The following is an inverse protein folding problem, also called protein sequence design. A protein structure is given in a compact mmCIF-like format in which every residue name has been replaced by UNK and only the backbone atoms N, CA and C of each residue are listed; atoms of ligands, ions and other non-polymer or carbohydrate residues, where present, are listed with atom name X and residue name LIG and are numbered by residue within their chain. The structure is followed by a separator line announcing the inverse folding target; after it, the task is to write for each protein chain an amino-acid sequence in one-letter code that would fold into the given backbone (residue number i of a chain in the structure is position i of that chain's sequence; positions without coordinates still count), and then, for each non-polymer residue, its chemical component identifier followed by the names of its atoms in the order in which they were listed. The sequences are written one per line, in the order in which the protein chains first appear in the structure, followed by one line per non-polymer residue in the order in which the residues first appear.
data_IF_025012456822
#
_entry.id   IF_025012456822
#
_cell.length_a   1.000
_cell.length_b   1.000
_cell.length_c   1.000
_cell.angle_alpha   90.00
_cell.angle_beta   90.00
_cell.angle_gamma   90.00
#
_symmetry.space_group_name_H-M   'P 1'
#
loop_
_entity.id
_entity.type
_entity.pdbx_description
1 polymer ?
#
# COMPACT_ATOMS: atom_id res chain seq x y z
N UNK A 1 21.92 -9.67 -11.28
CA UNK A 1 21.78 -10.18 -10.17
C UNK A 1 20.87 -8.99 -9.54
N UNK A 2 19.25 -8.71 -9.71
CA UNK A 2 18.45 -7.74 -9.63
C UNK A 2 18.81 -7.20 -8.17
N UNK A 3 18.74 -7.87 -6.91
CA UNK A 3 19.37 -7.85 -5.68
C UNK A 3 20.75 -7.03 -5.24
N UNK A 4 21.42 -7.26 -6.27
CA UNK A 4 22.68 -6.54 -6.11
C UNK A 4 22.76 -4.92 -6.95
N UNK A 5 22.05 -4.64 -7.46
CA UNK A 5 21.57 -3.48 -8.41
C UNK A 5 20.89 -2.93 -7.59
N UNK A 6 19.77 -3.08 -6.90
CA UNK A 6 19.06 -2.49 -5.71
C UNK A 6 19.83 -1.98 -4.90
N UNK A 7 20.84 -2.85 -4.53
CA UNK A 7 21.95 -2.78 -2.91
C UNK A 7 23.24 -1.57 -3.51
N UNK A 8 22.76 -1.30 -4.56
CA UNK A 8 24.21 -0.35 -5.25
C UNK A 8 23.40 1.10 -4.84
N UNK A 9 22.15 0.84 -4.61
CA UNK A 9 21.58 2.54 -5.05
C UNK A 9 22.00 3.19 -2.64
N UNK A 10 22.36 3.82 -2.71
CA UNK A 10 22.78 4.77 -1.32
C UNK A 10 21.19 4.16 -0.87
N UNK A 11 21.03 3.97 0.56
CA UNK A 11 19.49 3.74 1.37
C UNK A 11 18.88 5.10 1.63
N UNK A 12 19.87 6.51 1.27
CA UNK A 12 19.68 7.60 1.48
C UNK A 12 19.00 8.31 0.32
N UNK A 13 18.80 7.74 -0.78
CA UNK A 13 18.72 8.07 -1.96
C UNK A 13 17.34 6.44 -2.68
N UNK A 14 17.19 5.94 -1.71
CA UNK A 14 16.21 4.87 -2.19
C UNK A 14 14.67 5.20 -2.63
N UNK A 15 14.30 6.35 -2.91
CA UNK A 15 13.25 6.23 -3.26
C UNK A 15 12.00 5.78 -3.39
N UNK A 16 12.09 4.58 -3.84
CA UNK A 16 11.40 3.24 -3.75
C UNK A 16 10.87 2.40 -3.07
N UNK A 17 12.31 2.15 -2.03
CA UNK A 17 11.88 2.35 -0.73
C UNK A 17 12.32 0.57 -0.68
N UNK A 18 13.04 0.18 -1.53
CA UNK A 18 13.20 -1.16 -1.84
C UNK A 18 14.53 -1.77 -1.50
N UNK A 19 15.57 -1.12 -0.52
CA UNK A 19 16.86 -1.21 -0.31
C UNK A 19 16.61 -2.01 1.05
N UNK A 20 17.22 -2.75 1.71
CA UNK A 20 16.81 -3.38 2.69
C UNK A 20 17.63 -2.90 4.09
N UNK A 21 18.25 -1.65 4.18
CA UNK A 21 17.83 -0.44 5.02
C UNK A 21 16.27 -0.06 5.34
N UNK A 22 15.80 0.52 4.06
CA UNK A 22 14.50 0.64 4.01
C UNK A 22 13.34 -0.62 4.62
N UNK A 23 13.47 -1.38 4.14
CA UNK A 23 12.95 -2.08 4.29
C UNK A 23 12.51 -2.35 6.05
N UNK A 24 13.87 -3.06 6.77
CA UNK A 24 14.29 -2.60 7.53
C UNK A 24 13.80 -1.64 9.51
N UNK A 25 13.67 -0.05 8.43
CA UNK A 25 13.65 0.72 9.24
C UNK A 25 12.19 0.72 9.45
N UNK A 26 11.42 0.20 7.95
CA UNK A 26 9.30 -0.10 8.47
C UNK A 26 9.27 -1.19 9.17
N UNK A 27 10.19 -2.03 9.36
CA UNK A 27 9.91 -3.31 10.73
C UNK A 27 10.14 -2.85 12.02
N UNK A 28 10.72 -2.15 11.77
CA UNK A 28 11.47 -1.71 13.17
C UNK A 28 10.36 -0.55 13.65
N UNK A 29 10.24 -0.02 12.94
CA UNK A 29 9.93 1.27 13.49
C UNK A 29 10.28 3.01 13.01
N UNK A 30 11.51 2.62 12.47
CA UNK A 30 12.18 3.89 12.25
C UNK A 30 12.30 4.50 11.22
N UNK A 31 12.71 6.31 10.92
CA UNK A 31 12.90 6.76 9.92
C UNK A 31 13.40 6.06 8.93
N UNK A 32 12.78 5.61 7.64
CA UNK A 32 13.49 4.96 5.82
C UNK A 32 12.02 5.57 5.02
N UNK A 33 12.84 5.61 3.97
CA UNK A 33 11.83 5.20 2.64
C UNK A 33 11.07 4.14 2.60
N UNK A 34 9.75 4.45 2.41
CA UNK A 34 8.45 3.26 2.55
C UNK A 34 8.33 3.32 0.83
N UNK A 35 7.85 1.81 1.08
CA UNK A 35 7.53 1.46 -0.77
C UNK A 35 6.12 2.11 -1.18
N UNK A 36 6.37 2.40 -2.42
CA UNK A 36 5.80 3.81 -2.74
C UNK A 36 4.10 3.36 -3.09
N UNK A 37 4.31 2.11 -3.49
CA UNK A 37 2.82 1.66 -3.72
C UNK A 37 1.77 1.59 -2.39
N UNK A 38 2.74 0.36 -1.49
CA UNK A 38 2.07 0.15 0.01
C UNK A 38 1.61 1.56 0.48
N UNK A 39 2.50 2.92 0.40
CA UNK A 39 2.32 3.88 0.92
C UNK A 39 1.27 5.11 0.13
N UNK A 40 1.15 4.60 -1.02
CA UNK A 40 0.35 4.99 -1.86
C UNK A 40 -1.36 4.61 -1.17
N UNK A 41 -1.35 3.68 -1.07
CA UNK A 41 -2.86 2.78 -0.50
C UNK A 41 -2.64 3.05 1.02
N UNK A 42 -1.48 3.60 1.61
CA UNK A 42 -2.12 4.14 2.88
C UNK A 42 -3.20 5.70 3.30
N UNK A 43 -2.63 6.52 2.32
CA UNK A 43 -2.71 7.72 1.55
C UNK A 43 -4.16 7.80 1.12
N UNK A 44 -4.44 6.73 0.15
CA UNK A 44 -5.74 6.44 -0.36
C UNK A 44 -6.80 6.13 0.79
N UNK A 45 -6.26 5.28 1.96
CA UNK A 45 -6.88 5.12 3.37
C UNK A 45 -7.22 6.56 4.42
N UNK A 46 -6.04 7.11 4.56
CA UNK A 46 -5.99 8.44 4.52
C UNK A 46 -7.09 9.39 4.31
N UNK A 47 -7.35 9.13 3.22
CA UNK A 47 -8.43 10.40 2.17
C UNK A 47 -9.93 10.10 2.55
N UNK A 48 -10.08 8.84 3.08
CA UNK A 48 -10.96 8.39 3.22
C UNK A 48 -12.02 8.41 4.45
N UNK A 49 -10.87 9.68 5.72
CA UNK A 49 -10.84 9.27 7.47
C UNK A 49 -10.53 7.85 7.86
N UNK A 50 -9.47 6.58 7.66
CA UNK A 50 -8.88 5.79 8.01
C UNK A 50 -7.62 6.20 8.16
N UNK A 51 -7.06 7.00 8.45
CA UNK A 51 -5.69 7.08 8.79
C UNK A 51 -5.26 6.15 10.05
N UNK A 52 -6.55 5.90 10.84
CA UNK A 52 -6.39 5.12 12.13
C UNK A 52 -6.98 4.15 11.75
N UNK A 53 -6.06 3.12 11.83
CA UNK A 53 -7.02 1.43 12.00
C UNK A 53 -7.08 0.89 13.57
N UNK A 54 -7.05 1.16 14.22
CA UNK A 54 -6.93 1.06 15.88
C UNK A 54 -8.47 -0.09 15.24
N UNK A 55 -8.10 -1.68 15.79
CA UNK A 55 -9.65 -2.11 15.98
C UNK A 55 -9.94 -2.43 14.95
N UNK A 56 -9.41 -2.54 13.67
CA UNK A 56 -9.88 -3.04 12.33
C UNK A 56 -8.82 -4.28 11.93
N UNK A 57 -9.74 -4.87 11.70
CA UNK A 57 -9.02 -6.14 10.78
C UNK A 57 -8.66 -5.70 9.62
N UNK A 58 -7.22 -5.92 8.56
CA UNK A 58 -7.04 -5.83 7.43
C UNK A 58 -6.59 -6.70 6.86
N UNK A 59 -6.80 -7.79 5.85
CA UNK A 59 -6.02 -8.56 5.23
C UNK A 59 -5.59 -8.37 3.92
N UNK A 60 -4.55 -8.55 3.53
CA UNK A 60 -3.59 -8.38 2.33
C UNK A 60 -3.46 -9.69 1.57
N UNK A 61 -3.81 -9.52 0.69
CA UNK A 61 -3.45 -11.33 -0.22
C UNK A 61 -2.52 -10.39 -1.45
N UNK A 62 -1.35 -11.64 -1.02
CA UNK A 62 -0.04 -11.33 -1.85
C UNK A 62 0.91 -10.71 -0.42
N UNK A 63 2.49 -11.45 -0.90
CA UNK A 63 3.40 -11.78 0.25
C UNK A 63 4.53 -11.22 -0.45
N UNK A 64 4.60 -10.29 -1.66
CA UNK A 64 5.81 -9.74 -2.52
C UNK A 64 6.22 -8.89 -1.95
N UNK A 65 7.87 -8.97 -1.86
CA UNK A 65 8.74 -7.99 -0.67
C UNK A 65 8.57 -6.46 -1.71
N UNK A 66 8.04 -5.96 -2.45
CA UNK A 66 7.68 -4.62 -3.16
C UNK A 66 6.61 -3.95 -2.81
N UNK A 67 5.24 -4.74 -2.68
CA UNK A 67 4.06 -4.57 -1.92
C UNK A 67 3.12 -5.29 -0.80
N UNK A 68 3.32 -6.50 -1.01
CA UNK A 68 2.28 -7.48 0.43
C UNK A 68 2.94 -7.53 1.62
N UNK A 69 4.13 -8.00 1.71
CA UNK A 69 5.01 -7.47 3.56
C UNK A 69 5.27 -5.86 3.70
N UNK A 70 5.19 -5.08 2.66
CA UNK A 70 5.42 -3.59 3.06
C UNK A 70 4.44 -3.40 3.62
N UNK A 71 2.94 -3.73 3.00
CA UNK A 71 2.25 -3.43 3.17
C UNK A 71 0.96 -3.35 4.52
N UNK A 72 1.50 -4.96 4.96
CA UNK A 72 1.31 -5.58 6.22
C UNK A 72 1.38 -5.42 7.38
N UNK A 73 2.95 -3.99 7.09
CA UNK A 73 4.06 -3.96 8.54
C UNK A 73 3.25 -2.51 8.13
N UNK A 74 3.16 -1.31 7.06
CA UNK A 74 2.40 -0.34 7.46
C UNK A 74 1.22 -0.33 7.41
N UNK A 75 0.31 -1.51 7.47
CA UNK A 75 -1.28 -1.49 8.47
C UNK A 75 -1.22 -1.70 9.72
N UNK A 76 -0.02 -2.47 10.59
CA UNK A 76 0.10 -2.72 11.30
C UNK A 76 0.35 -1.78 12.41
N UNK A 77 1.80 -0.96 11.54
CA UNK A 77 1.91 0.54 12.28
C UNK A 77 0.43 1.55 12.02
N UNK A 78 -0.27 1.30 11.58
CA UNK A 78 -1.83 2.43 12.10
C UNK A 78 -2.60 1.56 12.74
N UNK A 79 -1.70 0.59 13.55
CA UNK A 79 -2.83 -0.53 14.80
C UNK A 79 -3.88 -1.32 14.00
N UNK A 80 -3.82 -1.86 12.82
CA UNK A 80 -4.85 -2.43 12.67
C UNK A 80 -3.99 -4.16 12.92
N UNK A 81 -5.31 -4.87 13.60
CA UNK A 81 -4.73 -6.64 13.00
C UNK A 81 -4.57 -7.11 11.94
N UNK A 82 -3.67 -7.25 11.39
CA UNK A 82 -3.44 -7.44 9.90
C UNK A 82 -2.67 -9.40 9.93
N UNK A 83 -3.67 -9.85 8.24
CA UNK A 83 -3.45 -11.47 8.06
C UNK A 83 -2.99 -11.17 6.82
N UNK A 84 -2.25 -11.87 6.65
CA UNK A 84 -1.15 -11.59 4.89
C UNK A 84 -1.65 -13.15 4.93
N UNK A 85 -2.34 -13.27 3.50
CA UNK A 85 -2.91 -14.50 2.42
C UNK A 85 -1.93 -14.64 1.40
N UNK A 86 -2.11 -15.71 0.63
CA UNK A 86 -1.37 -16.17 -0.35
C UNK A 86 -1.42 -16.82 -0.84
N UNK A 87 -0.85 -17.76 -1.94
CA UNK A 87 -1.04 -18.95 -2.65
C UNK A 87 -1.14 -20.30 -1.78
N UNK A 88 -1.31 -20.12 -0.55
CA UNK A 88 -1.31 -21.39 -0.01
C UNK A 88 -2.42 -21.24 1.50
N UNK A 89 -2.91 -20.02 1.35
CA UNK A 89 -4.16 -19.55 2.23
C UNK A 89 -5.10 -20.72 1.64
N UNK A 90 -5.81 -21.97 2.58
CA UNK A 90 -6.33 -23.07 2.63
C UNK A 90 -7.86 -22.14 2.42
N UNK A 91 -8.12 -21.21 2.96
CA UNK A 91 -9.66 -20.66 2.81
C UNK A 91 -9.35 -18.96 2.97
N UNK A 92 -8.79 -18.65 1.54
CA UNK A 92 -9.04 -16.95 1.12
C UNK A 92 -10.21 -16.33 1.64
N UNK A 93 -11.55 -16.80 1.62
CA UNK A 93 -12.59 -15.97 1.81
C UNK A 93 -13.04 -15.94 3.16
N UNK A 94 -12.70 -17.15 4.31
CA UNK A 94 -13.04 -16.89 5.27
C UNK A 94 -12.17 -16.04 6.50
N UNK A 95 -11.00 -15.57 5.53
CA UNK A 95 -10.04 -14.52 6.10
C UNK A 95 -10.33 -13.21 5.91
N UNK A 96 -10.89 -13.27 4.87
CA UNK A 96 -11.43 -11.74 3.65
C UNK A 96 -12.95 -11.16 3.94
N UNK A 97 -13.81 -12.25 4.83
CA UNK A 97 -15.13 -11.83 4.87
C UNK A 97 -15.12 -11.31 6.53
N UNK A 98 -13.95 -11.31 7.17
CA UNK A 98 -13.74 -10.47 8.76
C UNK A 98 -13.21 -9.33 8.29
N UNK A 99 -12.57 -9.02 7.34
CA UNK A 99 -12.00 -7.86 7.19
C UNK A 99 -12.81 -6.81 7.51
N UNK A 100 -12.35 -5.36 7.59
CA UNK A 100 -12.58 -4.43 7.30
C UNK A 100 -11.68 -3.06 6.15
N UNK A 101 -10.71 -3.93 5.70
CA UNK A 101 -9.80 -3.17 4.86
C UNK A 101 -8.97 -4.62 4.17
N UNK A 102 -9.21 -4.64 2.97
CA UNK A 102 -8.90 -5.81 2.05
C UNK A 102 -7.59 -4.88 0.97
N UNK A 103 -6.57 -5.42 0.85
CA UNK A 103 -6.00 -5.12 0.13
C UNK A 103 -4.95 -6.35 -0.73
N UNK A 104 -5.73 -6.27 -2.46
CA UNK A 104 -5.00 -7.39 -3.17
C UNK A 104 -3.96 -7.15 -4.02
N UNK A 105 -2.88 -7.74 -3.90
CA UNK A 105 -1.62 -7.60 -4.69
C UNK A 105 -0.90 -8.90 -5.26
N UNK A 106 -1.62 -9.62 -6.17
CA UNK A 106 -1.33 -10.77 -6.31
C UNK A 106 -1.18 -10.61 -7.65
N UNK A 107 -1.54 -9.99 -9.03
CA UNK A 107 -1.22 -9.99 -10.52
C UNK A 107 -1.91 -11.30 -10.74
N UNK A 108 -3.45 -11.36 -10.48
CA UNK A 108 -3.97 -12.43 -10.85
C UNK A 108 -5.36 -12.03 -11.07
N UNK A 109 -5.97 -12.06 -12.13
CA UNK A 109 -7.50 -11.47 -12.34
C UNK A 109 -8.47 -12.44 -11.41
N UNK A 110 -9.99 -11.86 -11.06
CA UNK A 110 -10.64 -12.38 -10.56
C UNK A 110 -10.32 -12.96 -9.09
N UNK A 111 -9.06 -13.25 -8.03
CA UNK A 111 -8.79 -13.90 -6.96
C UNK A 111 -9.71 -13.15 -5.81
N UNK A 112 -10.76 -12.13 -5.93
CA UNK A 112 -11.48 -11.76 -4.80
C UNK A 112 -12.45 -11.19 -5.70
N UNK A 113 -14.22 -12.02 -4.73
CA UNK A 113 -15.03 -12.15 -5.27
C UNK A 113 -16.50 -11.51 -3.96
N UNK A 114 -17.40 -11.08 -5.08
CA UNK A 114 -17.96 -10.22 -3.67
C UNK A 114 -18.30 -10.78 -2.81
N UNK A 115 -18.76 -12.37 -2.53
CA UNK A 115 -19.04 -13.41 -1.59
C UNK A 115 -17.78 -13.53 -0.34
N UNK A 116 -16.85 -13.05 -0.88
CA UNK A 116 -15.50 -13.03 -0.23
C UNK A 116 -15.52 -11.66 0.98
N UNK A 117 -16.18 -10.44 0.43
CA UNK A 117 -16.08 -9.28 0.95
C UNK A 117 -17.18 -9.06 1.97
N UNK A 118 -16.93 -8.69 3.34
CA UNK A 118 -17.45 -7.94 4.53
C UNK A 118 -18.53 -7.02 3.64
N UNK A 119 -19.67 -6.73 3.67
CA UNK A 119 -20.34 -5.47 3.65
C UNK A 119 -19.84 -4.16 4.39
N UNK A 120 -19.39 -3.14 3.63
CA UNK A 120 -18.92 -1.50 3.73
C UNK A 120 -17.31 -1.49 4.02
N UNK A 121 -16.96 -3.28 4.01
CA UNK A 121 -15.13 -2.86 3.58
C UNK A 121 -14.81 -2.22 2.88
N UNK A 122 -13.36 -1.85 2.57
CA UNK A 122 -12.74 -1.18 2.00
C UNK A 122 -12.04 -2.16 1.24
N UNK A 123 -11.90 -2.08 0.08
CA UNK A 123 -11.28 -2.83 -1.29
C UNK A 123 -10.16 -2.20 -2.19
N UNK A 124 -8.76 -2.36 -1.62
CA UNK A 124 -7.65 -1.46 -2.70
C UNK A 124 -7.19 -2.81 -3.31
N UNK A 125 -7.59 -2.17 -4.73
CA UNK A 125 -7.22 -3.25 -5.53
C UNK A 125 -5.49 -2.73 -6.65
N UNK A 126 -4.41 -3.69 -5.77
CA UNK A 126 -3.10 -3.09 -6.98
C UNK A 126 -2.73 -3.61 -7.76
N UNK A 127 -4.02 -4.56 -8.03
CA UNK A 127 -3.34 -5.51 -9.56
C UNK A 127 -3.18 -4.87 -10.61
N UNK A 128 -2.33 -4.60 -11.56
CA UNK A 128 -2.19 -4.49 -12.74
C UNK A 128 -1.93 -5.75 -13.71
N UNK A 129 -3.68 -6.02 -14.41
CA UNK A 129 -3.42 -7.58 -15.14
C UNK A 129 -4.44 -6.74 -16.79
N UNK A 130 -3.97 -7.53 -17.87
CA UNK A 130 -4.53 -7.79 -18.84
C UNK A 130 -5.67 -8.32 -19.07
N UNK A 131 -6.90 -8.21 -19.48
CA UNK A 131 -8.16 -9.04 -19.54
C UNK A 131 -7.43 -9.72 -21.61
N UNK A 132 -8.67 -10.45 -21.62
CA UNK A 132 -8.73 -11.00 -22.52
C UNK A 132 -8.54 -10.07 -24.08
N UNK A 133 -9.41 -8.69 -23.71
CA UNK A 133 -8.99 -7.72 -25.04
C UNK A 133 -8.00 -7.03 -24.70
N UNK A 134 -6.93 -7.62 -23.99
CA UNK A 134 -5.77 -6.50 -23.77
C UNK A 134 -5.90 -5.39 -23.01
N UNK A 135 -7.10 -5.14 -22.20
CA UNK A 135 -7.60 -3.73 -21.40
C UNK A 135 -6.86 -4.04 -19.70
N UNK A 136 -6.45 -3.26 -19.21
CA UNK A 136 -5.86 -2.99 -18.15
C UNK A 136 -6.92 -3.45 -17.09
N UNK A 137 -6.68 -4.46 -16.50
CA UNK A 137 -8.19 -4.88 -15.09
C UNK A 137 -7.23 -5.02 -14.01
N UNK A 138 -7.85 -4.52 -13.15
CA UNK A 138 -7.13 -5.46 -11.42
C UNK A 138 -7.07 -6.69 -11.26
N UNK A 139 -6.87 -7.45 -9.92
CA UNK A 139 -6.72 -8.79 -9.32
C UNK A 139 -8.36 -9.03 -8.94
N UNK A 140 -9.58 -7.95 -8.18
CA UNK A 140 -10.59 -8.55 -8.10
C UNK A 140 -11.69 -8.36 -9.02
N UNK A 141 -13.04 -8.58 -8.78
CA UNK A 141 -14.50 -9.09 -9.55
C UNK A 141 -15.08 -7.44 -9.11
N UNK A 142 -14.35 -6.29 -9.64
CA UNK A 142 -14.46 -4.39 -9.21
C UNK A 142 -16.10 -4.95 -9.79
N UNK A 143 -17.15 -5.32 -10.71
CA UNK A 143 -18.14 -5.09 -10.44
C UNK A 143 -19.33 -5.80 -9.65
N UNK A 144 -18.77 -6.66 -8.85
CA UNK A 144 -19.54 -7.33 -7.89
C UNK A 144 -19.15 -6.95 -6.92
N UNK A 145 -18.27 -6.62 -6.51
CA UNK A 145 -17.94 -6.17 -5.16
C UNK A 145 -17.93 -4.64 -5.11
N UNK A 146 -18.27 -3.60 -5.69
CA UNK A 146 -18.77 -2.50 -5.77
C UNK A 146 -19.94 -2.36 -4.76
N UNK A 147 -20.54 -3.48 -5.04
CA UNK A 147 -22.27 -3.65 -4.83
C UNK A 147 -22.31 -3.83 -2.97
N UNK A 148 -21.29 -4.34 -2.92
CA UNK A 148 -21.22 -4.91 -1.13
C UNK A 148 -19.91 -4.03 -0.27
N UNK A 149 -19.11 -3.56 -0.63
CA UNK A 149 -17.83 -2.82 -0.49
C UNK A 149 -18.46 -1.53 -0.32
N UNK A 150 -17.87 -0.73 0.95
CA UNK A 150 -18.26 0.76 1.51
C UNK A 150 -17.44 1.27 0.25
N UNK A 151 -16.02 1.20 0.00
CA UNK A 151 -14.95 1.82 -0.84
C UNK A 151 -14.70 0.61 -2.14
N UNK A 152 -14.26 0.76 -2.78
CA UNK A 152 -13.37 -0.13 -4.05
C UNK A 152 -12.49 1.17 -4.78
N UNK A 153 -11.05 0.54 -5.25
CA UNK A 153 -9.99 1.23 -6.02
C UNK A 153 -10.94 0.71 -7.35
N UNK A 154 -10.68 1.46 -8.69
CA UNK A 154 -10.59 1.21 -9.96
C UNK A 154 -9.35 0.81 -10.16
N UNK A 155 -9.49 -0.03 -11.26
CA UNK A 155 -8.13 -0.79 -12.05
C UNK A 155 -8.32 -0.62 -13.56
N UNK A 156 -7.81 0.61 -14.11
CA UNK A 156 -6.81 1.42 -14.02
C UNK A 156 -7.17 2.63 -13.32
N UNK A 157 -6.77 3.79 -12.93
CA UNK A 157 -7.02 5.13 -12.13
C UNK A 157 -7.03 4.84 -10.70
N UNK A 158 -7.29 3.96 -10.15
CA UNK A 158 -6.92 3.97 -8.43
C UNK A 158 -5.27 3.71 -8.33
N UNK A 159 -4.68 2.58 -7.59
CA UNK A 159 -3.39 2.56 -6.72
C UNK A 159 -2.51 3.23 -7.52
N UNK A 160 -2.19 2.85 -9.06
CA UNK A 160 -1.33 3.40 -10.47
C UNK A 160 -0.79 4.44 -10.05
N UNK A 161 -1.37 5.68 -10.19
CA UNK A 161 -1.31 6.93 -9.76
C UNK A 161 -0.86 7.30 -8.58
N UNK A 162 -1.31 6.58 -7.68
CA UNK A 162 -0.77 6.80 -6.19
C UNK A 162 0.58 6.08 -6.41
N UNK A 163 1.10 5.34 -6.14
CA UNK A 163 2.26 4.78 -6.87
C UNK A 163 3.64 5.90 -7.64
N UNK A 164 2.73 6.37 -8.37
CA UNK A 164 4.14 7.55 -9.19
C UNK A 164 3.96 8.68 -8.23
N UNK A 165 3.67 9.30 -7.14
CA UNK A 165 2.71 9.92 -6.44
C UNK A 165 3.74 10.03 -5.45
N UNK A 166 3.44 9.07 -4.82
CA UNK A 166 4.51 8.27 -3.60
C UNK A 166 6.32 8.73 -3.99
N UNK A 167 6.36 8.08 -5.07
CA UNK A 167 7.72 7.88 -5.95
C UNK A 167 8.43 9.42 -5.83
N UNK A 168 7.72 10.77 -5.75
CA UNK A 168 7.86 11.93 -6.33
C UNK A 168 7.53 12.44 -4.65
N UNK A 169 6.99 12.06 -3.78
CA UNK A 169 7.00 12.74 -2.47
C UNK A 169 8.24 12.19 -1.48
N UNK A 170 8.91 11.08 -1.68
CA UNK A 170 9.74 10.40 -1.92
C UNK A 170 11.22 11.00 -2.11
N UNK A 171 11.26 11.72 -3.38
CA UNK A 171 11.62 12.10 -4.43
C UNK A 171 12.66 13.24 -3.58
N UNK A 172 11.30 14.62 -2.70
CA UNK A 172 11.62 15.62 -2.27
C UNK A 172 11.69 15.35 -1.10
N UNK A 173 11.25 14.32 -0.28
CA UNK A 173 11.84 14.10 0.93
C UNK A 173 13.34 13.90 1.00
N UNK A 174 13.88 12.69 0.27
CA UNK A 174 15.54 12.84 0.07
C UNK A 174 16.36 14.61 0.06
N UNK A 175 15.89 15.08 -1.07
CA UNK A 175 16.66 16.16 -1.41
C UNK A 175 16.53 17.02 -0.57
N UNK A 176 15.47 17.12 0.60
CA UNK A 176 15.15 18.19 2.06
C UNK A 176 16.33 17.34 2.72
N UNK A 177 16.48 16.17 2.65
CA UNK A 177 17.60 15.76 3.77
C UNK A 177 19.06 15.68 3.45
N UNK A 178 18.90 16.09 2.12
CA UNK A 178 20.68 16.29 1.49
C UNK A 178 20.59 17.62 1.69
N UNK A 179 19.99 18.83 1.23
CA UNK A 179 19.63 19.91 1.29
C UNK A 179 18.85 20.54 2.65
N UNK A 180 19.29 20.46 3.87
CA UNK A 180 18.76 21.24 4.83
C UNK A 180 17.77 22.89 4.21
N UNK A 181 16.51 23.15 4.03
CA UNK A 181 16.37 24.49 4.34
C UNK A 181 15.93 24.97 5.29
N UNK A 182 17.10 25.79 5.53
CA UNK A 182 17.20 26.60 6.99
C UNK A 182 16.13 27.27 7.61
N UNK A 183 15.85 26.82 8.77
CA UNK A 183 14.74 26.87 9.23
C UNK A 183 14.17 28.44 9.19
N UNK A 184 12.41 28.44 8.70
CA UNK A 184 12.39 30.21 8.64
C UNK A 184 12.03 31.05 9.85
N UNK A 185 12.48 31.88 10.01
CA UNK A 185 12.53 32.60 11.82
C UNK A 185 11.16 32.72 11.52
N UNK A 186 10.85 32.32 12.96
CA UNK A 186 9.58 32.35 13.69
C UNK A 186 9.24 33.50 14.03
N UNK A 187 8.19 34.22 13.44
CA UNK A 187 7.05 35.38 12.91
C UNK A 187 7.14 35.59 14.39
N UNK A 188 8.48 37.34 14.30
CA UNK A 188 8.54 37.76 15.55
C UNK A 188 7.11 38.30 16.13
N UNK A 189 6.74 37.48 17.47
CA UNK A 189 5.68 38.33 18.12
C UNK A 189 5.82 39.44 18.52
N UNK A 190 5.19 40.47 17.34
CA UNK A 190 4.70 41.74 17.90
C UNK A 190 4.67 41.85 19.16
N UNK A 191 5.05 43.17 20.45
CA UNK A 191 4.97 43.43 21.43
C UNK A 191 3.53 44.37 21.46
#
# INVERSE_FOLDING_TARGET
DDHKVIEAISPAKDVDGFHIASAGALVVGEPGFKACTPYGCMKMLESIGMGNLKGKHAVVIGRSNIVGKPMALMLLAANATVTVCHSGTADLGAMTRQADVIVAAVGKRKVLTADMVKPGAVVIDVGMNRNDEGKLCGDVDFDGIRQVAGWITPVPGGVGPMTIAMLLVNTLESAERAHPVPASPAPSRGR
#
